data_IF_386779935983
#
_entry.id   IF_386779935983
#
_cell.length_a   1.000
_cell.length_b   1.000
_cell.length_c   1.000
_cell.angle_alpha   90.00
_cell.angle_beta   90.00
_cell.angle_gamma   90.00
#
_symmetry.space_group_name_H-M   'P 1'
#
loop_
_entity.id
_entity.type
_entity.pdbx_description
1 polymer ?
#
# COMPACT_ATOMS: atom_id res chain seq x y z
N UNK A 1 -20.73 7.64 -13.78
CA UNK A 1 -21.71 8.24 -14.93
C UNK A 1 -20.11 8.88 -15.57
N UNK A 2 -19.88 10.11 -14.95
CA UNK A 2 -19.26 11.58 -15.59
C UNK A 2 -18.03 10.68 -16.41
N UNK A 3 -16.90 10.16 -15.47
CA UNK A 3 -15.88 9.17 -16.13
C UNK A 3 -16.14 8.27 -16.97
N UNK A 4 -17.22 7.36 -17.07
CA UNK A 4 -17.15 6.64 -18.25
C UNK A 4 -17.77 7.29 -19.70
N UNK A 5 -18.47 8.81 -19.62
CA UNK A 5 -18.82 9.36 -20.58
C UNK A 5 -17.54 9.97 -20.78
N UNK A 6 -16.45 10.55 -20.07
CA UNK A 6 -15.00 11.07 -20.86
C UNK A 6 -14.25 9.67 -21.55
N UNK A 7 -14.40 8.67 -20.96
CA UNK A 7 -13.75 7.52 -21.68
C UNK A 7 -14.34 7.20 -23.36
N UNK A 8 -15.58 7.59 -23.09
CA UNK A 8 -16.23 7.30 -24.72
C UNK A 8 -15.79 8.54 -25.35
N UNK A 9 -15.92 9.73 -24.80
CA UNK A 9 -15.55 10.69 -25.77
C UNK A 9 -14.37 10.46 -26.42
N UNK A 10 -13.09 9.57 -25.90
CA UNK A 10 -12.17 9.47 -25.78
C UNK A 10 -11.60 8.04 -26.90
N UNK A 11 -12.58 7.46 -27.11
CA UNK A 11 -12.48 6.08 -27.20
C UNK A 11 -12.27 5.39 -26.59
N UNK A 12 -12.60 5.64 -25.23
CA UNK A 12 -12.31 3.90 -24.14
C UNK A 12 -10.89 3.74 -24.06
N UNK A 13 -9.77 4.07 -23.99
CA UNK A 13 -8.24 3.94 -23.65
C UNK A 13 -8.21 3.20 -22.80
N UNK A 14 -8.94 2.90 -22.01
CA UNK A 14 -8.43 2.11 -20.75
C UNK A 14 -10.29 1.74 -19.76
N UNK A 15 -10.84 0.69 -18.95
CA UNK A 15 -11.69 0.46 -18.20
C UNK A 15 -11.26 1.05 -16.52
N UNK A 16 -12.57 1.27 -16.23
CA UNK A 16 -12.78 1.67 -14.50
C UNK A 16 -13.77 0.80 -13.77
N UNK A 17 -12.55 0.38 -13.11
CA UNK A 17 -13.30 0.02 -11.54
C UNK A 17 -13.91 0.64 -10.70
N UNK A 18 -14.95 -0.10 -10.10
CA UNK A 18 -15.23 0.82 -8.55
C UNK A 18 -15.17 -0.26 -7.43
N UNK A 19 -15.04 0.42 -6.50
CA UNK A 19 -15.35 -0.54 -5.11
C UNK A 19 -15.90 0.38 -3.93
N UNK A 20 -17.09 -0.40 -3.36
CA UNK A 20 -17.71 0.10 -2.61
C UNK A 20 -18.36 -0.73 -1.77
N UNK A 21 -18.80 -0.57 -0.55
CA UNK A 21 -19.36 -1.78 0.40
C UNK A 21 -21.23 -1.77 0.46
N UNK A 22 -21.52 -3.06 0.14
CA UNK A 22 -23.18 -2.62 0.19
C UNK A 22 -23.75 -2.37 -1.28
N UNK A 23 -24.79 -2.17 -0.93
CA UNK A 23 -25.62 -1.32 -2.35
C UNK A 23 -25.66 -0.10 -2.47
N UNK A 24 -25.86 0.66 -3.58
CA UNK A 24 -26.02 2.06 -3.69
C UNK A 24 -26.88 2.36 -4.49
N UNK A 25 -27.73 2.97 -4.22
CA UNK A 25 -28.92 3.89 -4.91
C UNK A 25 -28.91 5.00 -5.85
N UNK A 26 -29.43 4.70 -7.54
CA UNK A 26 -28.80 6.05 -8.20
C UNK A 26 -30.32 5.55 -8.80
N UNK A 27 -30.72 7.22 -9.16
CA UNK A 27 -31.87 7.32 -9.77
C UNK A 27 -32.84 6.16 -9.52
N UNK A 28 -33.27 5.97 -8.46
CA UNK A 28 -33.81 4.88 -7.39
C UNK A 28 -33.64 3.52 -8.02
N UNK A 29 -32.60 2.93 -8.55
CA UNK A 29 -31.90 2.03 -9.01
C UNK A 29 -31.29 1.49 -7.62
N UNK A 30 -31.35 0.11 -7.27
CA UNK A 30 -30.21 0.00 -6.43
C UNK A 30 -29.04 -0.84 -7.61
N UNK A 31 -27.34 -0.69 -6.94
CA UNK A 31 -26.51 -1.53 -7.48
C UNK A 31 -25.93 -2.13 -6.74
N UNK A 32 -24.72 -3.20 -6.86
CA UNK A 32 -23.97 -3.72 -6.34
C UNK A 32 -22.88 -3.57 -6.98
N UNK A 33 -21.63 -3.51 -6.53
CA UNK A 33 -20.48 -3.65 -7.37
C UNK A 33 -20.25 -3.98 -8.11
N UNK A 34 -20.71 -5.72 -8.08
CA UNK A 34 -20.92 -6.43 -9.41
C UNK A 34 -21.69 -5.82 -10.62
N UNK A 35 -22.59 -5.36 -10.24
CA UNK A 35 -23.61 -4.77 -11.07
C UNK A 35 -22.67 -3.59 -12.04
N UNK A 36 -22.22 -3.17 -11.49
CA UNK A 36 -21.78 -1.66 -12.36
C UNK A 36 -20.48 -2.30 -13.04
N UNK A 37 -19.42 -3.16 -12.07
CA UNK A 37 -18.47 -3.74 -12.85
C UNK A 37 -18.28 -4.94 -13.69
N UNK A 38 -19.20 -5.76 -13.56
CA UNK A 38 -19.74 -6.65 -14.62
C UNK A 38 -19.04 -7.90 -14.35
N UNK A 39 -18.45 -8.22 -12.93
CA UNK A 39 -17.79 -9.17 -12.40
C UNK A 39 -17.75 -9.01 -10.76
N UNK A 40 -17.47 -9.88 -10.13
CA UNK A 40 -17.25 -10.43 -8.87
C UNK A 40 -16.65 -9.86 -7.95
N UNK A 41 -17.38 -8.47 -6.51
CA UNK A 41 -16.61 -8.21 -5.74
C UNK A 41 -15.11 -8.99 -5.42
N UNK A 42 -15.08 -9.89 -5.40
CA UNK A 42 -14.16 -11.12 -4.89
C UNK A 42 -12.78 -10.92 -6.05
N UNK A 43 -13.53 -10.81 -7.37
CA UNK A 43 -12.10 -10.21 -8.61
C UNK A 43 -11.86 -9.23 -8.95
N UNK A 44 -12.30 -8.14 -7.99
CA UNK A 44 -11.79 -6.56 -8.31
C UNK A 44 -10.23 -6.51 -8.27
N UNK A 45 -9.56 -7.05 -7.67
CA UNK A 45 -8.05 -6.85 -7.61
C UNK A 45 -7.47 -7.71 -8.72
N UNK A 46 -7.81 -9.06 -9.35
CA UNK A 46 -7.52 -9.63 -9.86
C UNK A 46 -8.06 -8.87 -11.88
N UNK A 47 -8.79 -8.18 -11.41
CA UNK A 47 -9.29 -7.75 -12.74
C UNK A 47 -8.61 -6.56 -13.02
N UNK A 48 -8.24 -6.32 -12.14
CA UNK A 48 -7.42 -4.60 -11.58
C UNK A 48 -5.94 -4.49 -12.06
N UNK A 49 -5.71 -6.06 -11.87
CA UNK A 49 -4.00 -6.55 -12.15
C UNK A 49 -3.94 -6.51 -13.54
N UNK A 50 -4.90 -6.47 -14.51
CA UNK A 50 -5.09 -7.17 -16.29
C UNK A 50 -4.66 -5.55 -16.73
N UNK A 51 -4.01 -5.76 -17.70
CA UNK A 51 -3.84 -4.45 -18.58
C UNK A 51 -4.91 -3.51 -19.12
N UNK A 52 -6.28 -4.33 -18.73
CA UNK A 52 -7.31 -3.13 -19.36
C UNK A 52 -8.15 -2.24 -18.58
N UNK A 53 -7.67 -2.58 -17.17
CA UNK A 53 -8.00 -1.60 -15.78
C UNK A 53 -6.58 -0.87 -15.52
N UNK A 54 -7.44 0.72 -15.80
CA UNK A 54 -6.43 1.55 -15.26
C UNK A 54 -6.59 2.79 -14.35
N UNK A 55 -7.98 2.93 -13.52
CA UNK A 55 -8.46 3.42 -12.43
C UNK A 55 -9.27 2.93 -11.95
N UNK A 56 -9.18 2.73 -10.89
CA UNK A 56 -9.92 2.33 -9.90
C UNK A 56 -10.83 3.37 -8.54
N UNK A 57 -12.02 3.42 -8.52
CA UNK A 57 -12.31 4.83 -7.88
C UNK A 57 -13.26 3.92 -6.78
N UNK A 58 -12.63 4.14 -5.50
CA UNK A 58 -13.04 3.70 -3.92
C UNK A 58 -14.09 4.29 -3.16
N UNK A 59 -14.99 4.12 -2.98
CA UNK A 59 -15.85 4.98 -1.33
C UNK A 59 -15.61 3.96 -0.24
N UNK A 60 -14.46 4.46 0.53
CA UNK A 60 -14.54 4.16 1.43
C UNK A 60 -13.81 2.31 1.91
N UNK A 61 -13.73 1.63 0.64
CA UNK A 61 -13.16 0.35 0.85
C UNK A 61 -11.82 0.41 0.87
N UNK A 62 -10.89 -0.39 0.67
CA UNK A 62 -9.27 -0.89 0.15
C UNK A 62 -8.77 0.07 0.83
N UNK A 63 -8.98 0.69 1.98
CA UNK A 63 -8.45 2.07 2.79
C UNK A 63 -7.37 1.21 3.59
N UNK A 64 -7.37 -0.44 3.89
CA UNK A 64 -6.91 -1.44 4.43
C UNK A 64 -7.33 -2.73 3.77
N UNK A 65 -5.88 -3.65 3.42
CA UNK A 65 -6.18 -4.89 2.60
C UNK A 65 -6.37 -4.81 0.85
N UNK A 66 -5.49 -3.75 0.45
CA UNK A 66 -5.59 -3.73 -0.59
C UNK A 66 -4.07 -3.97 -1.34
N UNK A 67 -4.02 -4.25 -1.88
CA UNK A 67 -2.01 -4.96 -2.52
C UNK A 67 -2.12 -4.68 -3.91
N UNK A 68 -1.72 -3.48 -4.43
CA UNK A 68 -1.43 -3.47 -5.68
C UNK A 68 -0.02 -2.46 -6.01
N UNK A 69 1.03 -3.19 -6.69
CA UNK A 69 2.08 -2.18 -6.43
C UNK A 69 2.64 -1.27 -7.50
N UNK A 70 1.31 -2.05 -9.31
CA UNK A 70 1.19 -0.67 -10.03
C UNK A 70 0.84 0.45 -9.62
N UNK A 71 0.06 0.71 -8.46
CA UNK A 71 -0.57 2.39 -8.16
C UNK A 71 0.78 2.99 -8.16
N UNK A 72 0.16 4.30 -9.17
CA UNK A 72 1.55 5.22 -9.21
C UNK A 72 0.75 6.68 -8.96
N UNK A 73 -0.38 6.64 -8.96
CA UNK A 73 -1.10 7.95 -8.95
C UNK A 73 -2.65 7.51 -7.93
N UNK A 74 -2.57 8.75 -7.23
CA UNK A 74 -3.75 8.92 -6.12
C UNK A 74 -4.53 9.90 -6.60
N UNK A 75 -5.89 10.18 -6.39
CA UNK A 75 -6.51 11.10 -6.33
C UNK A 75 -7.42 10.78 -5.35
N UNK A 76 -7.26 12.27 -4.54
CA UNK A 76 -8.41 12.33 -2.95
C UNK A 76 -9.60 13.47 -2.66
N UNK A 77 -10.92 12.88 -3.07
CA UNK A 77 -12.20 13.75 -3.02
C UNK A 77 -12.66 13.75 -1.57
N UNK A 78 -11.81 13.38 -0.73
CA UNK A 78 -12.32 13.43 1.03
C UNK A 78 -11.23 13.60 1.61
N UNK A 79 -11.93 14.15 2.98
CA UNK A 79 -11.23 14.43 4.37
C UNK A 79 -10.55 13.15 4.79
N UNK A 80 -9.23 13.04 4.67
CA UNK A 80 -8.60 12.08 5.23
C UNK A 80 -7.77 12.69 6.41
N UNK A 81 -8.10 11.90 7.73
CA UNK A 81 -7.63 12.51 9.16
C UNK A 81 -6.84 11.18 9.78
N UNK A 82 -5.62 11.54 10.51
CA UNK A 82 -5.05 10.76 11.46
C UNK A 82 -4.53 9.36 11.00
N UNK A 83 -4.46 8.46 11.70
CA UNK A 83 -4.05 6.80 10.48
C UNK A 83 -4.85 7.00 9.82
N UNK A 84 -5.99 6.82 9.07
CA UNK A 84 -6.62 7.29 8.11
C UNK A 84 -5.95 7.43 6.88
N UNK A 85 -5.26 8.92 6.99
CA UNK A 85 -4.21 9.31 5.97
C UNK A 85 -3.12 8.47 5.58
N UNK A 86 -2.48 8.40 6.50
CA UNK A 86 -1.18 7.15 6.73
C UNK A 86 -1.55 5.98 5.74
N UNK A 87 -2.88 5.50 6.36
CA UNK A 87 -2.96 3.91 5.44
C UNK A 87 -3.63 4.40 4.05
N UNK A 88 -4.31 5.50 3.45
CA UNK A 88 -4.28 5.40 2.34
C UNK A 88 -3.17 6.14 1.44
N UNK A 89 -2.35 6.88 1.86
CA UNK A 89 -1.07 7.57 0.74
C UNK A 89 -0.09 6.62 0.88
N UNK A 90 -0.19 5.86 1.95
CA UNK A 90 1.23 4.74 2.16
C UNK A 90 0.99 3.25 0.69
N UNK A 91 -0.42 3.49 0.47
CA UNK A 91 -0.61 2.37 -0.82
C UNK A 91 -0.20 3.03 -2.18
N UNK A 92 1.00 4.14 -2.06
CA UNK A 92 1.62 4.26 -3.31
C UNK A 92 2.93 3.63 -3.18
N UNK A 93 3.29 3.95 -1.96
CA UNK A 93 4.77 3.43 -1.68
C UNK A 93 5.30 2.06 -1.58
N UNK A 94 4.15 1.26 -2.01
CA UNK A 94 5.05 -0.33 -2.61
C UNK A 94 5.88 -0.10 -3.33
N UNK A 95 6.64 -0.42 -3.13
CA UNK A 95 8.27 -1.03 -4.11
C UNK A 95 7.79 -1.91 -5.31
N UNK A 96 8.04 -1.55 -6.57
CA UNK A 96 7.71 -2.28 -7.56
C UNK A 96 8.83 -2.60 -8.53
N UNK A 97 10.21 -2.78 -8.09
CA UNK A 97 11.50 -3.32 -8.38
C UNK A 97 11.32 -3.73 -9.96
N UNK A 98 10.19 -4.54 -10.44
CA UNK A 98 10.35 -5.28 -11.56
C UNK A 98 9.59 -4.79 -12.69
N UNK A 99 8.86 -3.79 -12.30
CA UNK A 99 7.68 -2.86 -13.15
C UNK A 99 8.48 -1.76 -13.10
N UNK A 100 9.57 -1.29 -12.71
CA UNK A 100 10.35 -0.23 -12.62
C UNK A 100 9.94 0.80 -12.48
N UNK A 101 8.94 0.83 -11.41
CA UNK A 101 8.76 1.86 -10.63
C UNK A 101 9.45 2.26 -9.70
N UNK A 102 9.08 3.96 -9.62
CA UNK A 102 10.57 4.75 -9.12
C UNK A 102 9.46 5.73 -7.73
N UNK A 103 10.12 6.48 -7.15
CA UNK A 103 9.59 7.29 -6.37
C UNK A 103 9.35 8.52 -7.23
N UNK A 104 9.98 9.23 -8.04
CA UNK A 104 9.29 10.15 -8.89
C UNK A 104 8.09 9.56 -9.69
N UNK A 105 7.72 8.66 -10.02
CA UNK A 105 7.05 8.17 -10.94
C UNK A 105 5.46 8.10 -9.74
N UNK A 106 5.03 8.81 -8.65
CA UNK A 106 4.35 8.94 -7.90
C UNK A 106 3.38 10.41 -7.98
N UNK A 107 1.90 10.48 -7.71
CA UNK A 107 1.62 11.21 -7.65
C UNK A 107 0.22 11.28 -6.73
N UNK A 108 -0.17 12.11 -5.78
CA UNK A 108 -1.17 12.67 -5.13
C UNK A 108 -1.64 13.96 -5.69
N UNK A 109 -3.04 14.15 -5.73
CA UNK A 109 -3.40 15.05 -6.14
C UNK A 109 -4.83 14.81 -4.88
N UNK A 110 -4.61 16.05 -3.98
CA UNK A 110 -6.00 16.50 -2.90
C UNK A 110 -6.72 17.43 -2.68
N UNK A 111 -7.78 17.44 -2.92
CA UNK A 111 -8.84 18.16 -2.83
C UNK A 111 -9.40 18.98 -2.12
N UNK A 112 -9.24 18.23 -0.96
CA UNK A 112 -9.71 18.51 0.45
C UNK A 112 -8.80 19.01 1.61
N UNK A 113 -7.68 18.38 1.79
CA UNK A 113 -6.63 17.97 2.98
C UNK A 113 -5.42 19.16 2.37
N UNK A 114 -5.31 20.22 3.61
CA UNK A 114 -4.40 20.67 3.50
C UNK A 114 -2.83 20.19 3.73
N UNK A 115 -1.83 20.88 3.04
CA UNK A 115 -0.32 20.23 3.16
C UNK A 115 -0.27 19.89 4.78
N UNK A 116 -0.63 20.86 5.83
CA UNK A 116 -0.07 21.20 7.23
C UNK A 116 -1.34 20.03 7.84
N UNK A 117 -2.46 19.55 7.47
CA UNK A 117 -3.56 18.37 7.37
C UNK A 117 -2.31 17.20 7.41
N UNK A 118 -2.12 16.34 6.44
CA UNK A 118 -1.41 15.93 6.09
C UNK A 118 -0.33 15.38 6.74
N UNK A 119 0.74 16.38 6.85
CA UNK A 119 2.05 16.72 7.88
C UNK A 119 1.72 16.28 9.14
N UNK A 120 0.67 16.64 9.62
CA UNK A 120 0.03 16.39 10.95
C UNK A 120 -0.25 14.72 11.45
N UNK A 121 -1.04 14.23 10.40
CA UNK A 121 -1.15 13.09 9.93
C UNK A 121 0.09 11.88 10.66
N UNK A 122 1.07 12.41 9.49
CA UNK A 122 2.19 11.60 9.25
C UNK A 122 3.18 11.64 10.72
N UNK A 123 3.21 12.88 11.16
CA UNK A 123 4.16 13.82 12.25
C UNK A 123 4.82 12.38 13.83
N UNK A 124 3.44 11.86 13.59
CA UNK A 124 3.36 10.72 14.86
C UNK A 124 4.14 9.26 14.43
N UNK A 125 3.65 9.20 13.33
CA UNK A 125 4.78 8.33 12.68
C UNK A 125 6.40 8.81 12.12
N UNK A 126 6.64 9.39 11.76
CA UNK A 126 7.74 10.16 11.78
C UNK A 126 8.59 10.01 12.91
N UNK A 127 7.90 10.59 14.03
CA UNK A 127 8.90 10.96 15.22
C UNK A 127 8.82 9.50 16.21
N UNK A 128 8.42 8.79 15.64
CA UNK A 128 8.84 6.85 16.06
C UNK A 128 9.91 6.46 15.08
N UNK A 129 10.11 7.08 13.95
CA UNK A 129 11.66 6.11 13.01
C UNK A 129 12.10 7.68 13.17
N UNK A 130 12.05 8.92 13.38
CA UNK A 130 13.67 9.37 13.67
C UNK A 130 14.42 8.89 14.26
N UNK A 131 15.25 8.09 13.35
CA UNK A 131 16.71 7.73 14.12
C UNK A 131 17.44 9.29 13.92
N UNK A 132 16.84 10.41 14.01
CA UNK A 132 17.75 11.85 13.74
C UNK A 132 18.81 12.27 14.87
N UNK A 133 18.73 10.95 15.62
CA UNK A 133 19.93 11.36 16.79
C UNK A 133 20.41 10.08 16.21
N UNK A 134 22.29 10.53 16.76
CA UNK A 134 22.82 9.09 16.43
C UNK A 134 22.41 8.26 17.34
N UNK A 135 22.48 6.88 17.13
CA UNK A 135 22.08 5.70 18.22
C UNK A 135 23.12 5.77 18.66
N UNK A 136 22.62 5.72 19.79
CA UNK A 136 24.02 5.77 20.84
C UNK A 136 24.18 3.76 21.00
N UNK A 137 25.63 3.77 20.51
CA UNK A 137 26.41 2.24 20.21
C UNK A 137 26.15 1.23 21.45
N UNK A 138 25.55 1.86 23.12
CA UNK A 138 25.06 1.60 24.15
C UNK A 138 24.25 0.80 24.30
N UNK A 139 23.01 1.50 23.23
CA UNK A 139 21.36 1.45 23.56
C UNK A 139 21.49 0.10 22.61
N UNK A 140 22.42 0.45 21.06
CA UNK A 140 22.44 -1.13 20.57
C UNK A 140 22.72 -2.65 21.27
N UNK A 141 24.21 -2.00 21.84
CA UNK A 141 24.39 -3.29 22.68
C UNK A 141 23.34 -3.53 23.85
N UNK A 142 22.78 -2.96 24.61
CA UNK A 142 21.71 -3.23 25.63
C UNK A 142 20.79 -4.01 24.85
N UNK A 143 19.70 -3.57 24.02
CA UNK A 143 18.68 -4.16 23.35
C UNK A 143 19.79 -5.43 22.56
N UNK A 144 20.65 -5.86 21.98
CA UNK A 144 21.48 -7.05 21.25
C UNK A 144 21.22 -8.07 22.82
N UNK A 145 22.00 -7.65 24.10
CA UNK A 145 22.08 -8.51 25.35
C UNK A 145 20.60 -9.00 25.69
N UNK A 146 19.18 -7.68 25.98
CA UNK A 146 17.80 -8.15 26.30
C UNK A 146 17.67 -9.00 25.15
N UNK A 147 18.08 -9.60 23.93
CA UNK A 147 17.06 -10.28 22.66
C UNK A 147 18.11 -11.44 22.84
N UNK A 148 19.66 -11.44 23.02
CA UNK A 148 20.41 -12.51 23.91
C UNK A 148 19.87 -13.37 24.97
N UNK A 149 18.98 -12.59 25.81
CA UNK A 149 18.90 -13.09 27.38
C UNK A 149 17.40 -14.09 26.90
N UNK A 150 16.50 -13.70 26.02
CA UNK A 150 15.47 -13.63 25.85
C UNK A 150 15.37 -15.42 25.02
N UNK A 151 16.54 -15.80 24.66
CA UNK A 151 17.41 -17.22 24.05
C UNK A 151 16.26 -17.56 23.12
N UNK A 152 15.79 -16.79 22.27
CA UNK A 152 15.01 -17.34 21.04
C UNK A 152 15.59 -17.78 19.79
N UNK A 153 16.82 -17.44 19.83
CA UNK A 153 18.01 -17.99 18.54
C UNK A 153 18.93 -18.41 19.14
N UNK A 154 20.26 -18.67 18.42
CA UNK A 154 21.88 -18.67 19.00
C UNK A 154 22.15 -18.02 18.15
N UNK A 155 23.56 -17.57 18.29
CA UNK A 155 23.92 -16.33 17.23
C UNK A 155 24.70 -17.18 16.05
N UNK A 156 25.30 -18.55 16.32
CA UNK A 156 25.38 -18.77 14.87
C UNK A 156 24.82 -19.01 13.85
N UNK A 157 23.04 -19.01 14.56
CA UNK A 157 22.29 -19.02 13.46
C UNK A 157 21.93 -17.65 12.65
N UNK A 158 21.84 -16.85 13.55
CA UNK A 158 22.17 -15.48 12.80
C UNK A 158 23.66 -15.58 11.90
N UNK A 159 24.51 -15.80 12.34
CA UNK A 159 25.85 -15.68 11.32
C UNK A 159 25.39 -16.53 10.37
N UNK A 160 25.25 -17.84 10.19
CA UNK A 160 25.00 -18.62 8.97
C UNK A 160 23.69 -17.88 8.08
N UNK A 161 22.57 -17.71 8.58
CA UNK A 161 21.60 -16.82 7.66
C UNK A 161 22.39 -15.57 6.85
N UNK A 162 23.03 -14.19 7.70
CA UNK A 162 23.47 -13.56 7.25
C UNK A 162 24.92 -13.65 6.22
N UNK A 163 25.47 -15.03 6.42
CA UNK A 163 26.11 -15.50 5.39
C UNK A 163 25.54 -15.75 4.12
N UNK A 164 24.94 -16.76 4.43
CA UNK A 164 23.68 -17.33 3.44
C UNK A 164 23.01 -16.61 2.46
N UNK A 165 22.11 -15.50 3.19
CA UNK A 165 21.54 -14.20 2.53
C UNK A 165 22.40 -13.19 1.73
N UNK A 166 23.78 -12.64 1.93
CA UNK A 166 24.46 -12.34 1.49
C UNK A 166 25.17 -12.95 0.01
N UNK A 167 25.09 -14.36 0.14
CA UNK A 167 25.47 -15.17 -1.08
C UNK A 167 24.00 -15.30 -2.08
N UNK A 168 22.85 -14.25 -2.09
CA UNK A 168 21.73 -14.58 -2.51
C UNK A 168 21.03 -16.20 -2.91
N UNK A 169 21.25 -16.82 -1.77
CA UNK A 169 20.53 -18.62 -1.40
C UNK A 169 19.40 -17.98 -1.47
N UNK A 170 18.69 -19.12 -1.85
CA UNK A 170 16.97 -19.17 -2.12
C UNK A 170 16.82 -19.09 -0.78
N UNK A 171 15.61 -18.26 -1.10
CA UNK A 171 14.42 -18.06 0.35
C UNK A 171 13.61 -19.81 0.60
N UNK A 172 13.57 -20.75 -0.15
CA UNK A 172 13.65 -22.03 0.38
C UNK A 172 14.89 -22.75 1.27
N UNK A 173 16.09 -21.94 1.31
CA UNK A 173 17.11 -22.81 1.77
C UNK A 173 17.36 -21.82 2.96
N UNK A 174 16.53 -20.63 3.16
CA UNK A 174 17.03 -19.68 4.47
C UNK A 174 16.07 -20.27 5.58
N UNK A 175 14.82 -20.17 4.98
CA UNK A 175 13.65 -20.46 5.74
C UNK A 175 14.17 -21.17 7.31
N UNK A 176 14.24 -22.52 6.91
CA UNK A 176 14.45 -23.24 8.13
C UNK A 176 15.45 -22.96 8.87
N UNK A 177 16.22 -21.98 9.01
CA UNK A 177 17.24 -21.34 9.91
C UNK A 177 16.01 -19.95 10.65
N UNK A 178 15.19 -19.44 10.11
CA UNK A 178 14.08 -18.58 11.13
C UNK A 178 12.99 -19.36 11.51
N UNK A 179 12.34 -20.38 11.07
CA UNK A 179 11.68 -21.07 11.94
C UNK A 179 11.97 -21.55 13.22
#
# INVERSE_FOLDING_TARGET
>A
KAIRRILEEQGNPFKVAIAFSGTKEVDGIEYTEADINGFAESDTKDMFDTDEYRLLVVANKYLTGFDQPKLCAMYVDKKLASVLCVQALSRLNRSAPKLGKKTEDLFILDFFNSVEDIQSAFDPFYTATSLSQATDINVLHELKDEMDDVGVYEWYEVEDFVTRYFKNEDAQTLSPIID
#
